data_IF_457523883122
#
_entry.id   IF_457523883122
#
_cell.length_a   1.000
_cell.length_b   1.000
_cell.length_c   1.000
_cell.angle_alpha   90.00
_cell.angle_beta   90.00
_cell.angle_gamma   90.00
#
_symmetry.space_group_name_H-M   'P 1'
#
loop_
_entity.id
_entity.type
_entity.pdbx_description
1 polymer ?
#
# COMPACT_ATOMS: atom_id res chain seq x y z
N UNK A 1 -34.23 5.80 -35.54
CA UNK A 1 -34.91 5.23 -34.22
C UNK A 1 -34.54 5.15 -32.78
N UNK A 2 -34.69 6.45 -31.90
CA UNK A 2 -34.55 6.34 -30.56
C UNK A 2 -35.46 5.37 -30.09
N UNK A 3 -35.00 4.97 -29.67
CA UNK A 3 -35.14 3.73 -28.27
C UNK A 3 -34.60 3.77 -26.86
N UNK A 4 -33.96 4.63 -26.64
CA UNK A 4 -33.71 4.47 -25.47
C UNK A 4 -34.55 5.46 -23.91
N UNK A 5 -35.60 4.81 -23.54
CA UNK A 5 -36.10 4.74 -22.78
C UNK A 5 -35.30 4.41 -21.34
N UNK A 6 -34.42 5.50 -20.80
CA UNK A 6 -33.92 5.43 -19.75
C UNK A 6 -34.00 4.31 -18.54
N UNK A 7 -33.61 3.40 -18.40
CA UNK A 7 -34.56 1.92 -17.32
C UNK A 7 -33.95 2.71 -16.24
N UNK A 8 -34.67 3.83 -15.28
CA UNK A 8 -34.38 4.23 -14.02
C UNK A 8 -34.20 2.85 -13.21
N UNK A 9 -33.18 2.63 -12.12
CA UNK A 9 -32.97 1.56 -10.99
C UNK A 9 -34.31 1.72 -10.28
N UNK A 10 -34.93 0.30 -10.61
CA UNK A 10 -35.72 0.12 -9.61
C UNK A 10 -35.16 -0.39 -8.30
N UNK A 11 -34.95 0.25 -7.28
CA UNK A 11 -34.48 0.12 -5.64
C UNK A 11 -34.98 -1.02 -5.28
N UNK A 12 -37.10 -1.45 -5.31
CA UNK A 12 -37.27 -1.79 -4.68
C UNK A 12 -36.97 -3.60 -5.28
N UNK A 13 -36.23 -3.60 -6.32
CA UNK A 13 -36.60 -4.98 -6.90
C UNK A 13 -35.34 -5.66 -6.45
N UNK A 14 -34.63 -7.18 -6.03
CA UNK A 14 -33.73 -7.91 -5.46
C UNK A 14 -32.72 -7.29 -5.51
N UNK A 15 -32.57 -7.37 -6.94
CA UNK A 15 -30.95 -6.53 -7.66
C UNK A 15 -31.00 -5.06 -7.07
N UNK A 16 -32.00 -4.30 -7.20
CA UNK A 16 -31.62 -3.06 -6.57
C UNK A 16 -31.54 -2.70 -5.30
N UNK A 17 -32.41 -3.17 -4.76
CA UNK A 17 -31.63 -3.58 -3.29
C UNK A 17 -30.36 -3.65 -2.82
N UNK A 18 -29.97 -5.08 -3.31
CA UNK A 18 -28.46 -5.48 -3.18
C UNK A 18 -27.31 -4.66 -3.87
N UNK A 19 -27.81 -3.63 -5.00
CA UNK A 19 -26.51 -2.64 -5.93
C UNK A 19 -26.49 -1.23 -4.48
N UNK A 20 -27.70 -0.51 -4.37
CA UNK A 20 -28.18 -0.17 -3.20
C UNK A 20 -27.03 -0.49 -2.33
N UNK A 21 -27.58 -0.97 -0.99
CA UNK A 21 -26.77 -1.47 0.15
C UNK A 21 -25.34 -1.59 0.07
N UNK A 22 -24.48 -2.54 -1.65
CA UNK A 22 -23.18 -1.96 -1.87
C UNK A 22 -22.77 -1.03 -2.17
N UNK A 23 -23.59 -0.22 -2.89
CA UNK A 23 -23.16 1.39 -3.21
C UNK A 23 -22.80 2.22 -1.29
N UNK A 24 -23.87 2.02 -0.52
CA UNK A 24 -23.79 2.80 0.85
C UNK A 24 -22.79 1.83 1.36
N UNK A 25 -22.80 0.91 1.44
CA UNK A 25 -21.25 -0.18 2.14
C UNK A 25 -19.96 0.24 1.67
N UNK A 26 -20.04 0.82 0.49
CA UNK A 26 -18.63 1.13 -0.24
C UNK A 26 -18.44 2.76 -0.15
N UNK A 27 -19.47 3.33 0.53
CA UNK A 27 -19.80 4.86 0.19
C UNK A 27 -19.22 5.16 1.68
N UNK A 28 -19.42 4.34 2.73
CA UNK A 28 -19.42 4.45 4.26
C UNK A 28 -17.65 4.16 4.65
N UNK A 29 -17.46 3.14 3.88
CA UNK A 29 -15.73 2.68 4.15
C UNK A 29 -14.66 3.57 3.57
N UNK A 30 -15.43 4.12 2.30
CA UNK A 30 -14.64 5.07 1.86
C UNK A 30 -13.88 6.54 2.49
N UNK A 31 -14.26 6.96 3.80
CA UNK A 31 -13.54 7.97 4.50
C UNK A 31 -12.65 7.18 5.69
N UNK A 32 -12.45 5.96 6.02
CA UNK A 32 -11.99 5.43 6.58
C UNK A 32 -11.02 4.77 5.96
N UNK A 33 -10.81 4.22 4.43
CA UNK A 33 -9.76 3.61 3.87
C UNK A 33 -8.90 4.99 3.18
N UNK A 34 -9.77 6.14 2.73
CA UNK A 34 -8.98 7.48 2.89
C UNK A 34 -7.88 7.71 3.74
N UNK A 35 -8.37 7.96 4.91
CA UNK A 35 -7.32 8.13 5.97
C UNK A 35 -6.53 7.44 6.49
N UNK A 36 -6.07 6.14 6.20
CA UNK A 36 -5.54 4.97 6.22
C UNK A 36 -4.13 5.33 4.63
N UNK A 37 -4.30 5.90 3.14
CA UNK A 37 -3.69 6.25 2.37
C UNK A 37 -3.29 7.35 2.75
N UNK A 38 -3.94 8.20 3.64
CA UNK A 38 -3.21 9.90 3.94
C UNK A 38 -2.40 9.47 4.60
N UNK A 39 -2.24 8.50 5.46
CA UNK A 39 -1.25 8.42 6.86
C UNK A 39 -0.04 7.74 6.00
N UNK A 40 -0.29 6.62 4.68
CA UNK A 40 0.53 6.09 4.14
C UNK A 40 1.55 7.45 3.42
N UNK A 41 0.78 8.61 3.14
CA UNK A 41 0.97 9.36 1.93
C UNK A 41 1.68 10.40 2.63
N UNK A 42 1.18 10.49 4.40
CA UNK A 42 2.38 11.55 5.12
C UNK A 42 1.75 12.84 5.27
N UNK A 43 0.30 12.62 4.48
CA UNK A 43 -0.87 13.92 4.61
C UNK A 43 -1.79 13.73 5.15
N UNK A 44 -2.20 13.21 6.07
CA UNK A 44 -3.15 12.93 7.41
C UNK A 44 -3.42 13.81 8.24
N UNK A 45 -4.46 14.23 8.66
CA UNK A 45 -4.55 15.13 9.65
C UNK A 45 -3.55 15.23 10.92
N UNK A 46 -3.25 16.40 11.64
CA UNK A 46 -2.43 16.49 12.76
C UNK A 46 -3.55 16.13 14.30
N UNK A 47 -3.12 15.45 14.97
CA UNK A 47 -4.19 14.94 16.26
C UNK A 47 -4.18 16.13 17.28
N UNK A 48 -3.90 17.15 16.69
CA UNK A 48 -3.93 18.44 17.68
C UNK A 48 -5.18 18.94 17.46
N UNK A 49 -5.97 19.12 17.97
CA UNK A 49 -6.84 20.01 17.65
C UNK A 49 -6.46 21.79 17.95
N UNK A 50 -6.11 21.85 16.90
CA UNK A 50 -5.80 23.67 16.48
C UNK A 50 -6.65 24.71 16.51
N UNK A 51 -7.32 25.51 17.90
CA UNK A 51 -8.31 26.45 17.78
C UNK A 51 -8.32 27.29 16.58
N UNK A 52 -9.15 27.65 15.60
CA UNK A 52 -9.40 28.74 14.84
C UNK A 52 -8.50 29.90 14.71
N UNK A 53 -7.42 30.13 15.95
CA UNK A 53 -6.79 30.86 15.90
C UNK A 53 -5.40 30.77 16.04
N UNK A 54 -5.19 29.76 15.37
CA UNK A 54 -3.46 29.17 15.51
C UNK A 54 -2.57 30.26 14.37
N UNK A 55 -1.58 30.80 14.68
CA UNK A 55 -1.21 31.49 14.04
C UNK A 55 -0.33 30.46 12.34
N UNK A 56 -0.14 31.08 11.38
CA UNK A 56 -0.02 30.48 10.30
C UNK A 56 1.53 29.51 10.26
N UNK A 57 2.74 30.26 11.32
CA UNK A 57 3.31 29.67 11.94
C UNK A 57 3.77 28.11 12.60
N UNK A 58 2.40 28.54 13.29
CA UNK A 58 1.95 27.13 14.16
C UNK A 58 1.82 25.98 13.27
N UNK A 59 0.84 26.39 12.24
CA UNK A 59 0.31 25.49 11.19
C UNK A 59 1.65 24.65 9.95
N UNK A 60 2.75 26.04 10.30
CA UNK A 60 3.91 25.48 9.55
C UNK A 60 4.51 24.17 10.51
N UNK A 61 4.68 24.28 11.33
CA UNK A 61 5.38 23.53 12.39
C UNK A 61 4.56 22.16 12.60
N UNK A 62 3.04 22.44 12.14
CA UNK A 62 2.91 21.13 12.39
C UNK A 62 2.58 20.18 11.30
N UNK A 63 3.09 20.80 10.03
CA UNK A 63 3.09 20.32 8.77
C UNK A 63 4.42 19.59 8.59
N UNK A 64 5.29 20.15 9.09
CA UNK A 64 6.58 19.88 9.06
C UNK A 64 7.05 18.53 10.68
N UNK A 65 6.35 18.51 11.48
CA UNK A 65 6.52 17.52 12.60
C UNK A 65 5.83 15.79 11.99
N UNK A 66 5.43 15.64 10.42
CA UNK A 66 4.85 14.41 10.29
C UNK A 66 6.42 13.73 10.05
N UNK A 67 6.67 12.42 10.36
CA UNK A 67 7.04 11.35 10.25
C UNK A 67 6.26 10.33 9.26
N UNK A 68 6.58 10.31 8.23
CA UNK A 68 6.18 9.53 7.20
C UNK A 68 6.09 7.62 7.66
N UNK A 69 6.58 7.39 8.74
CA UNK A 69 6.73 5.93 9.00
C UNK A 69 5.91 4.78 8.70
N UNK A 70 4.42 5.55 8.31
CA UNK A 70 3.55 4.55 7.71
C UNK A 70 3.72 3.87 6.49
N UNK A 71 4.41 4.71 5.92
CA UNK A 71 5.19 4.43 4.33
C UNK A 71 6.06 3.28 5.04
N UNK A 72 7.27 3.39 5.48
CA UNK A 72 8.43 2.62 5.79
C UNK A 72 7.61 1.49 6.18
N UNK A 73 6.69 1.52 6.97
CA UNK A 73 6.52 -0.03 7.44
C UNK A 73 5.81 -1.06 6.40
N UNK A 74 4.80 -0.32 5.52
CA UNK A 74 4.37 -0.74 4.28
C UNK A 74 5.09 -1.32 3.46
N UNK A 75 6.15 -0.27 2.93
CA UNK A 75 7.24 -0.31 1.72
C UNK A 75 8.32 -1.60 2.28
N UNK A 76 8.67 -1.97 3.63
CA UNK A 76 9.20 -2.80 4.09
C UNK A 76 8.94 -4.07 4.29
N UNK A 77 7.72 -4.05 4.10
CA UNK A 77 6.91 -5.45 3.67
C UNK A 77 6.64 -6.12 2.39
N UNK A 78 6.27 -4.90 1.07
CA UNK A 78 5.69 -5.13 -0.23
C UNK A 78 7.53 -5.23 -0.88
N UNK A 79 8.38 -4.85 -0.50
CA UNK A 79 9.58 -4.99 -1.34
C UNK A 79 9.95 -6.42 -1.21
N UNK A 80 9.58 -7.20 -0.72
CA UNK A 80 9.64 -8.84 -0.47
C UNK A 80 8.71 -9.73 -1.13
N UNK A 81 7.71 -9.36 -1.25
CA UNK A 81 6.65 -9.54 -2.08
C UNK A 81 6.79 -9.78 -3.54
N UNK A 82 7.40 -10.45 -4.45
CA UNK A 82 7.56 -10.17 -5.31
C UNK A 82 7.12 -11.70 -6.25
N UNK A 83 6.74 -11.97 -6.90
CA UNK A 83 5.54 -13.00 -7.58
C UNK A 83 6.51 -13.30 -9.15
N UNK A 84 7.57 -14.16 -8.80
CA UNK A 84 8.08 -14.89 -10.14
C UNK A 84 7.81 -15.97 -11.10
N UNK A 85 6.73 -16.62 -10.83
CA UNK A 85 5.87 -17.62 -11.74
C UNK A 85 4.70 -18.15 -11.14
N UNK A 86 4.20 -18.91 -12.20
CA UNK A 86 2.92 -19.52 -11.41
C UNK A 86 3.37 -21.17 -11.96
N UNK A 87 2.89 -21.97 -10.90
CA UNK A 87 2.69 -23.53 -11.18
C UNK A 87 1.53 -23.65 -11.64
N UNK A 88 1.22 -24.91 -12.47
CA UNK A 88 -0.31 -25.08 -12.86
C UNK A 88 -0.43 -26.76 -12.88
N UNK A 89 -1.94 -27.16 -13.02
CA UNK A 89 -1.47 -28.66 -12.91
C UNK A 89 -1.69 -28.93 -14.58
N UNK A 90 -1.36 -28.17 -15.40
CA UNK A 90 -1.52 -28.20 -17.15
C UNK A 90 0.00 -28.35 -17.66
N UNK A 91 1.24 -27.86 -16.89
CA UNK A 91 2.05 -27.78 -16.62
C UNK A 91 3.08 -28.65 -15.90
N UNK A 92 4.22 -29.86 -15.88
CA UNK A 92 4.46 -30.51 -14.98
C UNK A 92 6.01 -29.97 -14.94
N UNK A 93 6.54 -28.86 -15.35
CA UNK A 93 7.56 -28.31 -15.37
C UNK A 93 7.62 -27.54 -13.97
N UNK A 94 8.48 -27.88 -12.77
CA UNK A 94 8.83 -27.03 -11.80
C UNK A 94 9.76 -26.05 -11.85
N UNK A 95 9.69 -25.38 -13.31
CA UNK A 95 10.22 -23.74 -13.14
C UNK A 95 9.36 -22.99 -13.04
N UNK A 96 7.60 -23.55 -13.35
CA UNK A 96 6.45 -22.31 -13.66
C UNK A 96 5.52 -22.44 -14.86
N UNK A 97 4.73 -22.40 -14.83
CA UNK A 97 3.71 -21.92 -16.46
C UNK A 97 3.76 -20.80 -17.22
N UNK A 98 4.61 -21.62 -18.51
CA UNK A 98 4.95 -20.21 -19.57
C UNK A 98 4.12 -19.34 -20.01
N UNK A 99 2.88 -20.28 -20.40
CA UNK A 99 1.59 -19.16 -20.63
C UNK A 99 0.98 -17.93 -19.44
N UNK A 100 0.78 -19.01 -17.94
CA UNK A 100 0.41 -17.59 -17.03
C UNK A 100 1.83 -16.87 -17.06
N UNK A 101 2.67 -17.32 -17.49
CA UNK A 101 3.67 -16.00 -17.21
C UNK A 101 3.63 -15.14 -18.61
N UNK A 102 2.87 -15.71 -19.52
CA UNK A 102 2.84 -14.42 -20.47
C UNK A 102 1.74 -13.74 -20.35
N UNK A 103 0.53 -14.15 -19.93
CA UNK A 103 -0.91 -13.74 -19.29
C UNK A 103 -0.53 -12.45 -18.74
N UNK A 104 0.58 -12.80 -17.28
CA UNK A 104 1.18 -11.81 -16.46
C UNK A 104 1.97 -10.48 -16.99
N UNK A 105 2.83 -10.94 -18.04
CA UNK A 105 3.51 -9.85 -18.74
C UNK A 105 3.17 -9.44 -19.73
N UNK A 106 1.51 -9.90 -20.13
CA UNK A 106 1.04 -9.17 -21.47
C UNK A 106 0.54 -8.23 -20.38
N UNK A 107 -0.11 -8.22 -19.35
CA UNK A 107 -1.30 -6.90 -18.57
C UNK A 107 -0.27 -6.15 -17.50
N UNK A 108 0.95 -6.03 -18.35
CA UNK A 108 2.16 -5.33 -17.45
C UNK A 108 2.17 -5.67 -16.02
N UNK A 109 1.80 -6.94 -15.33
CA UNK A 109 1.62 -6.98 -13.82
C UNK A 109 3.00 -6.90 -13.10
N UNK A 110 4.14 -6.78 -13.66
CA UNK A 110 4.81 -6.93 -13.12
C UNK A 110 5.19 -5.10 -11.90
N UNK A 111 4.26 -4.82 -12.55
CA UNK A 111 4.14 -3.07 -12.31
C UNK A 111 2.81 -2.80 -11.04
N UNK A 112 1.99 -4.05 -11.37
CA UNK A 112 0.82 -3.69 -11.47
C UNK A 112 0.25 -4.53 -9.70
N UNK A 113 1.20 -5.41 -9.84
CA UNK A 113 1.07 -6.11 -8.47
C UNK A 113 1.47 -5.40 -7.43
N UNK A 114 2.44 -4.36 -7.82
CA UNK A 114 2.86 -3.50 -6.44
C UNK A 114 1.98 -2.67 -6.28
N UNK A 115 0.82 -2.30 -6.90
CA UNK A 115 -0.20 -1.42 -6.61
C UNK A 115 -0.87 -1.69 -5.26
N UNK A 116 -1.64 -3.10 -5.99
CA UNK A 116 -2.03 -4.04 -5.30
C UNK A 116 -1.72 -4.61 -3.98
N UNK A 117 -0.71 -4.58 -3.88
CA UNK A 117 -0.06 -5.23 -2.55
C UNK A 117 0.15 -3.79 -1.64
N UNK A 118 0.53 -2.73 -2.41
CA UNK A 118 1.11 -1.42 -1.26
C UNK A 118 -0.31 -1.02 -0.82
N UNK A 119 -1.66 -1.11 -1.72
CA UNK A 119 -2.96 -0.63 -1.42
C UNK A 119 -3.70 -1.72 -0.31
N UNK A 120 -3.41 -2.95 -0.41
CA UNK A 120 -3.38 -4.26 0.56
C UNK A 120 -2.99 -4.21 1.52
N UNK A 121 -1.30 -3.40 1.80
CA UNK A 121 -1.09 -3.43 2.99
C UNK A 121 -1.71 -1.97 3.50
N UNK A 122 -1.73 -1.17 3.19
CA UNK A 122 -2.14 0.62 3.46
C UNK A 122 -3.93 0.21 4.14
N UNK A 123 -4.19 -0.14 3.47
CA UNK A 123 -5.82 -0.10 3.25
C UNK A 123 -6.45 -1.29 4.32
N UNK A 124 -5.79 -2.45 4.12
CA UNK A 124 -6.06 -3.97 4.33
C UNK A 124 -6.88 -4.95 3.54
N UNK A 125 -7.13 -4.04 2.39
CA UNK A 125 -8.09 -4.24 1.28
C UNK A 125 -7.65 -3.85 -0.32
N UNK A 126 -7.71 -4.78 -1.40
CA UNK A 126 -6.92 -4.05 -2.46
C UNK A 126 -8.60 -5.24 -3.46
N UNK A 127 -8.48 -5.38 -4.72
CA UNK A 127 -8.97 -5.71 -5.61
C UNK A 127 -8.21 -5.32 -7.02
N UNK A 128 -8.52 -6.99 -7.66
CA UNK A 128 -8.37 -7.10 -9.12
C UNK A 128 -9.54 -7.82 -10.03
N UNK A 129 -9.52 -7.39 -11.29
CA UNK A 129 -10.27 -7.59 -11.75
C UNK A 129 -10.20 -7.96 -13.44
N UNK A 130 -10.57 -9.28 -13.87
CA UNK A 130 -10.51 -9.96 -14.93
C UNK A 130 -11.74 -9.83 -15.76
N UNK A 131 -11.26 -9.84 -17.16
CA UNK A 131 -11.71 -9.30 -17.85
C UNK A 131 -11.53 -10.40 -19.22
N UNK A 132 -12.60 -10.34 -20.34
CA UNK A 132 -12.59 -11.26 -21.16
C UNK A 132 -10.81 -10.80 -22.04
N UNK A 133 -10.46 -11.83 -23.17
CA UNK A 133 -9.75 -11.79 -23.98
C UNK A 133 -10.08 -10.22 -24.87
N UNK A 134 -8.27 -9.65 -24.46
CA UNK A 134 -8.17 -8.22 -24.94
C UNK A 134 -7.41 -8.42 -26.45
N UNK A 135 -8.15 -7.99 -27.59
CA UNK A 135 -7.13 -8.34 -28.91
C UNK A 135 -5.84 -7.81 -29.02
N UNK A 136 -6.14 -6.52 -28.59
CA UNK A 136 -4.63 -5.62 -28.41
C UNK A 136 -3.73 -6.07 -27.67
N UNK A 137 -3.98 -7.06 -26.63
CA UNK A 137 -2.98 -7.80 -25.70
C UNK A 137 -2.31 -9.13 -25.86
N UNK A 138 -4.30 -9.75 -26.79
CA UNK A 138 -3.87 -11.16 -26.71
C UNK A 138 -3.97 -11.85 -25.56
N UNK A 139 -4.61 -11.22 -24.77
CA UNK A 139 -4.27 -11.98 -22.96
C UNK A 139 -5.86 -11.58 -22.46
N UNK A 140 -6.68 -12.63 -21.66
CA UNK A 140 -7.63 -11.80 -20.57
C UNK A 140 -7.29 -10.70 -20.54
N UNK A 141 -7.72 -9.55 -20.02
CA UNK A 141 -7.55 -8.30 -19.21
C UNK A 141 -7.67 -8.27 -17.60
N UNK A 142 -6.59 -7.88 -17.38
CA UNK A 142 -6.42 -7.98 -15.71
C UNK A 142 -6.14 -6.42 -15.09
N UNK A 143 -7.00 -5.81 -14.39
CA UNK A 143 -6.82 -4.73 -13.97
C UNK A 143 -6.75 -4.50 -12.23
N UNK A 144 -5.65 -3.93 -11.76
CA UNK A 144 -6.08 -3.29 -10.55
C UNK A 144 -7.13 -2.54 -9.86
N UNK A 145 -7.90 -2.59 -9.04
CA UNK A 145 -8.18 -2.08 -8.41
C UNK A 145 -8.33 -1.05 -7.56
N UNK A 146 -8.79 0.39 -7.00
CA UNK A 146 -8.86 0.92 -5.71
C UNK A 146 -9.93 0.27 -5.00
N UNK A 147 -9.90 0.10 -3.74
CA UNK A 147 -10.59 -0.69 -2.62
C UNK A 147 -11.65 0.51 -2.21
N UNK A 148 -11.49 1.90 -2.69
CA UNK A 148 -12.60 2.89 -2.54
C UNK A 148 -13.46 3.33 -3.99
N UNK A 149 -12.98 2.30 -4.92
CA UNK A 149 -13.99 2.07 -5.65
C UNK A 149 -14.75 0.47 -5.87
N UNK A 150 -14.56 -0.15 -5.77
CA UNK A 150 -14.70 -1.81 -5.42
C UNK A 150 -15.47 -2.30 -4.51
N UNK A 151 -16.33 -3.15 -4.40
CA UNK A 151 -16.71 -3.66 -3.03
C UNK A 151 -17.12 -5.16 -3.51
N UNK A 152 -16.66 -5.94 -2.70
CA UNK A 152 -17.12 -7.74 -2.80
C UNK A 152 -18.16 -8.00 -1.41
N UNK A 153 -18.88 -8.73 -1.91
CA UNK A 153 -19.61 -9.46 -1.28
C UNK A 153 -19.28 -11.23 -1.46
N UNK A 154 -19.17 -11.93 -0.42
CA UNK A 154 -18.57 -13.26 0.11
C UNK A 154 -19.86 -14.00 0.85
N UNK A 155 -19.64 -15.02 0.49
CA UNK A 155 -21.29 -15.92 1.13
C UNK A 155 -20.52 -16.62 2.55
N UNK A 156 -21.26 -15.98 3.49
CA UNK A 156 -21.09 -16.28 4.85
C UNK A 156 -20.44 -17.59 5.32
N UNK A 157 -21.32 -18.65 4.25
CA UNK A 157 -20.31 -20.24 4.88
C UNK A 157 -19.33 -20.45 3.97
N UNK A 158 -18.74 -19.50 3.10
CA UNK A 158 -17.43 -19.56 2.25
C UNK A 158 -16.80 -18.35 2.22
N UNK A 159 -16.04 -18.01 2.76
CA UNK A 159 -15.30 -16.48 3.14
C UNK A 159 -14.76 -16.34 1.83
N UNK A 160 -14.16 -17.22 1.13
CA UNK A 160 -13.54 -16.85 -0.38
C UNK A 160 -14.42 -16.64 -1.69
N UNK A 161 -15.25 -17.47 -1.31
CA UNK A 161 -16.08 -17.16 -2.54
C UNK A 161 -17.31 -15.87 -2.74
N UNK A 162 -17.18 -15.36 -3.61
CA UNK A 162 -17.41 -13.78 -4.52
C UNK A 162 -19.23 -14.79 -4.30
N UNK A 163 -19.58 -14.01 -3.57
CA UNK A 163 -21.74 -13.56 -4.38
C UNK A 163 -22.09 -12.61 -5.14
N UNK A 164 -21.37 -11.67 -4.90
CA UNK A 164 -21.82 -10.04 -5.70
C UNK A 164 -20.16 -9.38 -5.72
N UNK A 165 -20.40 -8.41 -6.68
CA UNK A 165 -18.96 -7.40 -6.57
C UNK A 165 -20.31 -5.88 -7.35
N UNK A 166 -19.31 -4.69 -6.78
CA UNK A 166 -19.94 -3.75 -7.43
C UNK A 166 -18.29 -2.63 -7.42
N UNK A 167 -18.03 -2.23 -8.27
CA UNK A 167 -17.24 -1.17 -9.12
C UNK A 167 -17.93 0.02 -9.28
N UNK A 168 -17.85 1.26 -8.23
CA UNK A 168 -18.33 3.12 -8.63
C UNK A 168 -17.04 3.40 -9.09
N UNK A 169 -17.15 4.05 -10.28
CA UNK A 169 -15.94 4.74 -10.75
C UNK A 169 -16.26 6.26 -11.63
N UNK A 170 -15.89 7.32 -11.77
CA UNK A 170 -16.39 8.34 -12.41
C UNK A 170 -14.99 8.25 -13.74
N UNK A 171 -16.03 8.75 -14.61
CA UNK A 171 -15.64 8.80 -16.18
C UNK A 171 -15.80 10.05 -16.56
N UNK A 172 -14.61 10.50 -16.27
CA UNK A 172 -14.95 12.42 -16.44
C UNK A 172 -14.64 12.86 -17.99
N UNK A 173 -14.38 11.97 -19.24
CA UNK A 173 -14.40 11.89 -20.68
C UNK A 173 -16.23 12.08 -20.94
N UNK A 174 -16.59 11.23 -20.18
CA UNK A 174 -17.98 11.32 -20.59
C UNK A 174 -19.09 12.51 -19.89
N UNK A 175 -18.28 12.37 -18.75
CA UNK A 175 -19.34 13.07 -17.76
C UNK A 175 -20.20 12.67 -16.95
N UNK A 176 -19.88 11.38 -16.69
CA UNK A 176 -20.76 10.47 -16.33
C UNK A 176 -20.25 9.35 -15.07
N UNK A 177 -20.73 9.40 -14.31
CA UNK A 177 -20.53 8.23 -12.61
C UNK A 177 -21.00 6.78 -13.58
N UNK A 178 -20.07 5.56 -13.35
CA UNK A 178 -20.46 4.62 -14.05
C UNK A 178 -20.48 3.66 -12.96
N UNK A 179 -21.27 2.62 -13.33
CA UNK A 179 -21.25 1.31 -11.73
C UNK A 179 -21.08 0.39 -12.77
N UNK A 180 -20.45 -1.00 -12.59
CA UNK A 180 -20.28 -2.22 -13.05
C UNK A 180 -20.82 -2.75 -12.08
N UNK A 181 -22.00 -3.93 -12.33
CA UNK A 181 -22.26 -4.56 -10.85
C UNK A 181 -22.59 -6.25 -11.80
N UNK A 182 -22.12 -6.77 -10.87
CA UNK A 182 -22.26 -8.95 -10.56
C UNK A 182 -23.31 -8.85 -9.64
N UNK A 183 -24.43 -9.33 -10.14
CA UNK A 183 -25.30 -9.43 -8.90
C UNK A 183 -25.52 -10.82 -8.48
N UNK A 184 -25.10 -11.91 -9.59
CA UNK A 184 -24.46 -13.24 -9.36
C UNK A 184 -23.17 -13.74 -9.75
N UNK A 185 -23.02 -14.77 -9.82
CA UNK A 185 -22.24 -15.63 -10.52
C UNK A 185 -22.53 -15.85 -11.99
N UNK A 186 -21.62 -15.45 -13.00
CA UNK A 186 -22.12 -15.20 -14.05
C UNK A 186 -22.73 -14.10 -15.21
N UNK A 187 -23.22 -13.45 -14.17
CA UNK A 187 -23.73 -11.88 -14.38
C UNK A 187 -23.07 -10.33 -14.25
N UNK A 188 -23.33 -10.11 -15.73
CA UNK A 188 -22.77 -8.14 -15.53
C UNK A 188 -23.53 -7.51 -16.07
N UNK A 189 -24.26 -6.34 -15.12
CA UNK A 189 -25.46 -5.24 -15.40
C UNK A 189 -24.27 -3.93 -15.13
N UNK A 190 -24.57 -2.85 -16.54
CA UNK A 190 -24.09 -1.77 -16.22
C UNK A 190 -24.84 -0.35 -16.44
N UNK A 191 -24.79 0.36 -14.98
CA UNK A 191 -25.29 1.47 -14.91
C UNK A 191 -24.81 2.56 -15.04
N UNK A 192 -25.14 4.14 -15.16
CA UNK A 192 -24.36 5.27 -14.88
C UNK A 192 -25.50 6.05 -14.77
N UNK A 193 -25.31 7.39 -14.29
CA UNK A 193 -25.84 8.64 -14.21
C UNK A 193 -24.73 9.66 -14.36
N UNK A 194 -25.12 11.02 -15.06
CA UNK A 194 -25.22 11.76 -15.60
C UNK A 194 -24.17 12.90 -13.89
N UNK A 195 -23.21 13.52 -13.89
CA UNK A 195 -22.74 14.08 -12.85
C UNK A 195 -23.21 15.71 -13.02
N UNK A 196 -23.75 16.02 -11.54
CA UNK A 196 -24.04 17.30 -11.26
C UNK A 196 -22.35 18.29 -10.81
N UNK A 197 -22.71 19.50 -11.59
CA UNK A 197 -21.94 20.65 -11.40
C UNK A 197 -21.07 20.59 -10.22
N UNK A 198 -22.04 20.47 -9.09
CA UNK A 198 -21.83 20.04 -7.54
C UNK A 198 -21.01 18.68 -7.10
N UNK A 199 -20.72 18.05 -7.93
CA UNK A 199 -19.88 16.62 -8.05
C UNK A 199 -18.59 16.77 -8.12
N UNK A 200 -17.72 17.48 -7.17
CA UNK A 200 -16.66 17.92 -7.57
C UNK A 200 -15.64 16.80 -7.34
N UNK A 201 -15.85 16.00 -6.77
CA UNK A 201 -14.72 14.85 -6.21
C UNK A 201 -14.11 13.78 -6.78
N UNK A 202 -13.00 13.36 -7.18
CA UNK A 202 -12.58 12.20 -7.49
C UNK A 202 -13.08 10.51 -7.83
N UNK A 203 -14.36 10.74 -7.06
CA UNK A 203 -15.20 9.71 -6.64
C UNK A 203 -16.59 9.47 -6.73
N UNK A 204 -17.43 8.57 -6.99
CA UNK A 204 -19.10 8.86 -7.42
C UNK A 204 -19.18 9.32 -5.92
N UNK A 205 -19.84 10.37 -5.16
CA UNK A 205 -20.48 11.06 -4.40
C UNK A 205 -21.95 10.70 -4.11
N UNK A 206 -22.72 10.50 -5.17
CA UNK A 206 -23.81 10.02 -5.33
C UNK A 206 -24.28 8.50 -5.27
N UNK A 207 -24.36 7.72 -4.50
CA UNK A 207 -24.72 6.22 -4.33
C UNK A 207 -26.28 6.18 -3.87
N UNK A 208 -26.78 7.17 -3.91
CA UNK A 208 -28.50 6.84 -4.55
C UNK A 208 -29.04 6.33 -5.59
N UNK A 209 -28.66 4.39 -5.68
CA UNK A 209 -29.47 4.35 -7.33
C UNK A 209 -30.31 4.45 -7.50
N UNK A 210 -31.32 5.08 -6.61
CA UNK A 210 -33.06 5.57 -7.43
C UNK A 210 -32.94 6.92 -8.47
N UNK A 211 -31.68 7.40 -8.57
CA UNK A 211 -30.88 8.28 -9.48
C UNK A 211 -30.23 7.69 -10.69
N UNK A 212 -30.10 6.92 -10.58
CA UNK A 212 -29.49 5.80 -11.49
C UNK A 212 -29.76 4.94 -12.90
N UNK A 213 -29.68 5.22 -14.30
CA UNK A 213 -30.22 4.49 -15.49
C UNK A 213 -29.31 3.13 -15.43
N UNK A 214 -29.94 2.09 -15.79
CA UNK A 214 -29.23 1.03 -16.68
C UNK A 214 -28.62 1.57 -17.79
N UNK A 215 -27.72 0.74 -17.90
CA UNK A 215 -26.99 1.12 -19.68
C UNK A 215 -27.39 0.14 -20.30
N UNK A 216 -27.42 -1.24 -20.30
CA UNK A 216 -27.65 -2.10 -20.83
C UNK A 216 -28.96 -3.43 -20.21
N UNK A 217 -29.30 -3.87 -20.52
CA UNK A 217 -29.85 -5.19 -20.14
C UNK A 217 -28.68 -6.27 -19.20
N UNK A 218 -29.14 -7.11 -18.39
CA UNK A 218 -28.22 -7.73 -17.64
C UNK A 218 -27.76 -8.88 -18.73
N UNK A 219 -26.47 -9.16 -18.82
CA UNK A 219 -25.51 -9.86 -19.97
C UNK A 219 -24.62 -10.72 -18.97
N UNK A 220 -24.74 -12.50 -19.89
CA UNK A 220 -24.75 -13.34 -19.30
C UNK A 220 -22.75 -13.32 -19.46
N UNK A 221 -21.89 -13.70 -18.55
CA UNK A 221 -20.28 -14.31 -18.41
C UNK A 221 -19.83 -15.02 -19.43
N UNK A 222 -19.00 -15.45 -20.07
CA UNK A 222 -18.52 -16.80 -20.25
C UNK A 222 -17.77 -17.20 -19.08
N UNK A 223 -17.91 -16.92 -18.13
CA UNK A 223 -17.21 -17.71 -16.90
C UNK A 223 -18.80 -17.69 -15.92
N UNK A 224 -18.71 -18.67 -15.04
CA UNK A 224 -19.84 -19.04 -13.81
C UNK A 224 -18.99 -18.78 -12.53
N UNK A 225 -18.30 -17.34 -12.78
CA UNK A 225 -17.80 -17.26 -11.48
C UNK A 225 -17.84 -15.02 -11.42
N UNK A 226 -17.68 -14.58 -10.45
CA UNK A 226 -17.79 -13.20 -10.50
C UNK A 226 -16.50 -13.07 -10.48
N UNK A 227 -15.71 -12.02 -11.94
CA UNK A 227 -14.63 -11.97 -12.28
C UNK A 227 -13.78 -10.90 -11.22
N UNK A 228 -14.34 -10.61 -9.92
CA UNK A 228 -13.83 -9.63 -9.14
C UNK A 228 -13.09 -10.74 -8.06
N UNK A 229 -11.54 -10.22 -7.46
CA UNK A 229 -11.26 -11.06 -6.85
C UNK A 229 -10.38 -9.85 -5.52
N UNK A 230 -10.82 -10.14 -4.19
CA UNK A 230 -10.59 -9.19 -3.45
C UNK A 230 -9.28 -9.63 -2.18
N UNK A 231 -8.06 -8.67 -2.38
CA UNK A 231 -7.13 -9.55 -1.32
C UNK A 231 -7.22 -8.49 -0.37
N UNK A 232 -7.07 -9.40 1.10
CA UNK A 232 -7.04 -9.13 2.34
C UNK A 232 -6.16 -9.09 2.93
N UNK A 233 -5.79 -7.93 3.82
CA UNK A 233 -4.44 -8.31 4.84
C UNK A 233 -5.35 -8.36 6.36
N UNK A 234 -4.59 -9.48 7.14
CA UNK A 234 -4.71 -9.55 8.54
C UNK A 234 -6.13 -9.98 9.16
N UNK A 235 -6.82 -10.31 7.77
CA UNK A 235 -8.19 -11.12 7.71
C UNK A 235 -8.45 -11.48 9.01
N UNK A 236 -9.13 -11.25 10.27
CA UNK A 236 -9.55 -11.58 11.12
C UNK A 236 -10.47 -12.66 10.53
N UNK A 237 -11.50 -13.72 11.62
CA UNK A 237 -11.93 -14.81 11.41
C UNK A 237 -13.45 -13.91 11.30
N UNK A 238 -13.67 -13.15 11.74
CA UNK A 238 -14.67 -12.36 11.55
C UNK A 238 -14.77 -11.57 10.00
N UNK A 239 -13.76 -11.34 9.03
CA UNK A 239 -13.64 -10.97 7.99
C UNK A 239 -13.42 -9.43 8.11
N UNK A 240 -13.00 -9.16 8.87
CA UNK A 240 -12.23 -7.69 8.60
C UNK A 240 -11.01 -7.02 8.33
N UNK A 241 -10.65 -6.83 7.37
CA UNK A 241 -9.01 -6.78 7.21
C UNK A 241 -8.29 -5.43 7.61
N UNK A 242 -6.94 -5.72 8.11
CA UNK A 242 -6.49 -4.48 8.56
C UNK A 242 -5.44 -4.15 7.66
N UNK A 243 -5.47 -2.46 7.80
CA UNK A 243 -3.81 -2.40 7.65
C UNK A 243 -2.53 -2.71 8.00
N UNK A 244 -1.51 -2.67 7.56
CA UNK A 244 0.07 -2.91 8.41
C UNK A 244 0.47 -1.96 10.00
N UNK A 245 0.11 -0.69 9.54
CA UNK A 245 -0.16 -0.05 10.43
C UNK A 245 -1.31 0.94 10.96
N UNK A 246 -2.29 0.00 10.63
CA UNK A 246 -3.48 0.44 11.18
C UNK A 246 -3.61 0.42 12.54
N UNK A 247 -3.52 -1.01 13.41
CA UNK A 247 -3.61 -1.14 14.78
C UNK A 247 -2.45 -0.24 15.74
N UNK A 248 -1.40 0.81 15.01
CA UNK A 248 -0.54 1.41 15.35
C UNK A 248 -0.90 2.73 15.35
N UNK A 249 -1.89 3.43 14.91
CA UNK A 249 -2.05 4.70 14.42
C UNK A 249 -1.77 5.83 15.47
N UNK A 250 -2.12 5.70 16.87
CA UNK A 250 -2.23 6.38 18.22
C UNK A 250 -0.43 6.50 17.80
N UNK A 251 0.02 5.26 17.97
CA UNK A 251 1.50 5.58 18.40
C UNK A 251 2.03 6.47 17.48
N UNK A 252 1.81 6.47 16.31
CA UNK A 252 2.39 7.32 15.04
C UNK A 252 1.94 8.78 15.28
N UNK A 253 0.46 8.95 15.70
CA UNK A 253 0.32 10.13 16.25
C UNK A 253 0.74 10.83 17.45
N UNK A 254 1.39 10.04 18.25
CA UNK A 254 2.30 10.50 19.63
C UNK A 254 3.24 10.41 18.88
N UNK A 255 4.38 9.84 18.17
CA UNK A 255 5.42 10.44 17.71
C UNK A 255 5.12 11.85 16.97
N UNK A 256 4.46 12.32 16.11
CA UNK A 256 3.99 13.44 15.42
C UNK A 256 4.10 14.20 16.73
N UNK A 257 3.16 14.42 17.15
CA UNK A 257 3.13 15.00 18.86
C UNK A 257 4.56 15.49 19.52
N UNK A 258 5.24 14.50 19.13
CA UNK A 258 6.46 14.37 20.01
C UNK A 258 7.37 15.50 19.29
N UNK A 259 7.58 15.05 17.99
CA UNK A 259 8.34 16.01 16.64
C UNK A 259 8.11 17.37 16.92
N UNK A 260 6.45 17.17 16.96
CA UNK A 260 5.88 19.10 17.30
C UNK A 260 6.27 19.45 18.43
N UNK A 261 6.50 19.34 19.42
CA UNK A 261 6.82 19.74 20.61
C UNK A 261 8.18 19.92 20.80
N UNK A 262 9.09 19.15 20.38
CA UNK A 262 10.47 18.81 19.92
C UNK A 262 10.90 20.67 18.96
N UNK A 263 9.90 20.60 17.53
CA UNK A 263 10.19 22.14 16.98
C UNK A 263 9.98 22.91 17.81
N UNK A 264 8.85 22.99 18.71
CA UNK A 264 8.05 24.31 19.63
C UNK A 264 8.77 24.80 20.28
N UNK A 265 9.81 23.63 21.08
CA UNK A 265 10.90 24.16 21.97
C UNK A 265 12.26 24.35 20.91
N UNK A 266 12.39 24.18 19.90
CA UNK A 266 13.60 24.76 19.39
C UNK A 266 13.54 25.79 18.46
N UNK A 267 11.91 26.26 18.25
CA UNK A 267 11.86 27.75 17.84
C UNK A 267 11.67 28.54 18.84
N UNK A 268 10.91 28.13 20.28
CA UNK A 268 11.24 29.31 21.13
C UNK A 268 12.90 29.47 21.71
N UNK A 269 13.71 28.40 21.53
CA UNK A 269 14.83 28.97 22.33
C UNK A 269 15.48 29.27 21.48
N UNK A 270 15.48 29.48 19.85
CA UNK A 270 15.78 30.38 18.93
C UNK A 270 15.65 31.87 18.84
N UNK A 271 14.44 31.84 19.76
CA UNK A 271 14.31 33.29 19.94
C UNK A 271 13.57 33.46 21.61
N UNK A 272 14.76 33.56 22.14
CA UNK A 272 14.96 33.21 24.44
C UNK A 272 13.71 35.09 24.46
N UNK A 273 12.98 34.31 24.99
CA UNK A 273 12.16 35.33 26.09
C UNK A 273 13.13 36.24 26.80
N UNK A 274 12.95 37.34 26.52
CA UNK A 274 14.10 38.37 27.39
C UNK A 274 12.78 39.15 28.09
N UNK A 275 12.95 39.60 29.06
CA UNK A 275 12.43 40.60 29.91
C UNK A 275 13.72 41.34 30.59
N UNK A 276 13.20 42.63 30.61
CA UNK A 276 13.97 43.96 30.96
C UNK A 276 13.83 44.87 32.77
N UNK A 277 13.63 44.25 33.69
CA UNK A 277 13.74 45.10 34.92
C UNK A 277 14.43 46.18 35.30
N UNK A 278 14.00 47.21 35.68
CA UNK A 278 14.86 48.58 36.32
C UNK A 278 14.53 49.25 34.81
N UNK A 279 14.02 49.41 33.99
CA UNK A 279 13.68 50.53 33.10
C UNK A 279 13.44 51.73 33.75
N UNK A 280 13.56 53.13 33.77
CA UNK A 280 12.37 54.11 34.03
C UNK A 280 11.17 54.40 33.19
N UNK A 281 10.24 54.23 34.73
CA UNK A 281 9.26 54.64 33.46
C UNK A 281 8.20 55.92 33.10
N UNK A 282 9.13 56.98 33.22
CA UNK A 282 9.15 58.25 32.58
C UNK A 282 10.23 59.04 32.60
N UNK A 283 10.50 59.36 32.05
CA UNK A 283 11.10 60.43 31.62
C UNK A 283 11.44 61.49 31.95
N UNK A 284 12.77 62.51 32.16
CA UNK A 284 13.30 63.53 32.80
C UNK A 284 12.10 65.24 33.23
N UNK A 285 11.12 64.84 31.90
CA UNK A 285 9.85 65.43 31.35
C UNK A 285 8.44 65.10 32.33
N UNK A 286 8.89 64.24 33.03
CA UNK A 286 7.57 63.33 33.38
C UNK A 286 6.38 62.57 32.64
N UNK A 287 6.81 62.30 31.64
CA UNK A 287 6.35 61.73 29.98
C UNK A 287 6.92 60.17 30.49
N UNK A 288 5.73 59.11 30.14
CA UNK A 288 5.94 58.08 29.96
C UNK A 288 6.75 56.98 28.91
N UNK A 289 7.69 56.86 28.88
CA UNK A 289 8.48 56.15 27.87
C UNK A 289 7.79 55.38 27.35
N UNK A 290 7.98 54.96 25.62
CA UNK A 290 7.57 53.91 25.52
C UNK A 290 8.93 53.39 24.84
N UNK A 291 9.18 51.97 24.84
CA UNK A 291 10.10 51.31 24.77
C UNK A 291 9.79 50.29 23.58
N UNK A 292 8.55 50.59 23.10
CA UNK A 292 7.89 49.18 21.95
C UNK A 292 8.98 49.05 21.11
N UNK A 293 9.60 50.18 20.28
CA UNK A 293 10.53 50.24 19.30
C UNK A 293 12.44 49.17 19.90
N UNK A 294 12.41 49.93 20.99
CA UNK A 294 13.49 49.90 21.25
C UNK A 294 14.79 48.13 21.78
N UNK A 295 13.83 47.82 21.60
CA UNK A 295 14.18 46.21 22.12
C UNK A 295 13.52 45.22 21.14
N UNK A 296 13.99 45.26 20.07
CA UNK A 296 13.99 44.01 18.72
C UNK A 296 14.27 42.92 19.29
N UNK A 297 13.42 42.18 19.04
CA UNK A 297 14.25 40.69 19.24
C UNK A 297 15.14 40.47 17.78
N UNK A 298 16.28 40.10 17.10
CA UNK A 298 16.80 40.22 16.17
C UNK A 298 18.08 39.42 15.94
N UNK A 299 18.55 38.85 14.88
CA UNK A 299 19.37 38.11 15.31
C UNK A 299 21.10 39.26 15.26
N UNK A 300 21.58 39.71 16.06
CA UNK A 300 22.56 40.82 15.79
C UNK A 300 22.44 41.84 16.56
N UNK A 301 21.05 42.24 17.03
CA UNK A 301 20.63 43.50 17.55
C UNK A 301 21.40 43.63 18.92
N UNK A 302 22.11 44.76 19.26
CA UNK A 302 22.55 44.85 20.78
C UNK A 302 21.94 46.03 21.34
N UNK A 303 21.25 45.36 22.74
CA UNK A 303 20.64 46.33 23.35
C UNK A 303 21.41 47.41 24.39
N UNK A 304 21.04 48.86 24.58
CA UNK A 304 21.82 49.64 25.04
C UNK A 304 21.24 50.02 26.49
N UNK A 305 21.60 49.41 28.06
CA UNK A 305 20.53 49.31 28.80
C UNK A 305 21.13 50.49 29.60
N UNK A 306 20.41 51.02 30.64
CA UNK A 306 20.95 51.86 31.65
C UNK A 306 21.60 51.10 33.19
N UNK A 307 22.20 51.39 33.72
CA UNK A 307 23.03 50.44 34.56
C UNK A 307 22.12 49.74 35.88
N UNK A 308 21.07 50.47 36.14
CA UNK A 308 20.12 50.04 37.16
C UNK A 308 19.55 48.71 35.94
N UNK A 309 19.40 48.94 35.03
CA UNK A 309 18.39 47.63 34.29
C UNK A 309 19.22 46.15 34.42
N UNK A 310 18.41 44.84 35.29
CA UNK A 310 18.93 43.66 34.69
C UNK A 310 18.15 42.84 33.62
N UNK A 311 18.54 41.91 32.87
CA UNK A 311 18.35 41.56 31.96
C UNK A 311 18.08 39.94 32.28
N UNK A 312 16.49 39.78 32.60
CA UNK A 312 16.14 38.07 32.49
C UNK A 312 15.89 37.18 31.07
N UNK A 313 16.68 36.27 31.01
CA UNK A 313 16.41 35.42 29.59
C UNK A 313 16.00 34.19 30.07
N UNK A 314 15.07 34.00 29.43
CA UNK A 314 14.30 32.44 29.63
C UNK A 314 15.25 31.49 29.54
N UNK A 315 15.44 30.37 30.78
CA UNK A 315 16.40 29.32 31.13
C UNK A 315 16.39 28.68 29.32
N UNK A 316 17.58 27.86 29.46
CA UNK A 316 17.95 26.75 28.17
C UNK A 316 17.36 25.71 28.88
N UNK A 317 16.42 24.95 27.46
CA UNK A 317 15.85 23.64 27.83
C UNK A 317 16.77 22.83 27.21
N UNK A 318 17.08 21.59 27.92
CA UNK A 318 17.67 20.19 27.61
C UNK A 318 16.68 19.68 26.57
N UNK A 319 17.33 19.27 25.26
CA UNK A 319 16.31 18.95 24.29
C UNK A 319 16.52 17.28 24.38
N UNK A 320 17.92 16.99 25.38
CA UNK A 320 18.28 15.41 25.21
C UNK A 320 17.11 14.71 25.69
N UNK A 321 16.34 14.48 26.46
CA UNK A 321 15.37 13.60 26.72
C UNK A 321 13.99 13.54 26.00
N UNK A 322 13.63 14.71 25.36
CA UNK A 322 12.80 14.79 24.10
C UNK A 322 12.98 13.82 22.81
N UNK A 323 14.22 14.26 22.34
CA UNK A 323 15.14 13.22 21.22
C UNK A 323 15.46 11.79 21.85
N UNK A 324 15.80 11.43 23.12
CA UNK A 324 15.24 10.05 23.40
C UNK A 324 14.23 9.28 23.80
N UNK A 325 12.71 10.01 24.21
CA UNK A 325 11.71 9.70 23.94
C UNK A 325 11.25 9.50 22.38
N UNK A 326 11.36 10.54 21.70
CA UNK A 326 11.28 10.23 19.85
C UNK A 326 11.75 8.72 19.27
N UNK A 327 13.43 8.46 19.77
CA UNK A 327 13.83 7.48 19.38
C UNK A 327 13.42 6.25 19.89
N UNK A 328 12.51 6.17 20.90
CA UNK A 328 11.87 5.30 22.18
C UNK A 328 10.80 4.83 21.57
N UNK A 329 10.24 5.88 20.59
CA UNK A 329 8.93 5.95 20.13
C UNK A 329 9.10 5.02 18.41
N UNK A 330 10.31 5.45 18.10
CA UNK A 330 10.27 4.81 17.20
C UNK A 330 10.51 3.63 16.96
N UNK A 331 11.51 3.03 18.18
CA UNK A 331 12.38 1.70 18.05
C UNK A 331 11.00 1.04 18.78
N UNK A 332 9.92 1.37 19.44
CA UNK A 332 8.85 0.75 19.49
C UNK A 332 7.75 0.72 18.79
N UNK A 333 7.67 1.23 17.52
CA UNK A 333 6.96 1.15 16.56
C UNK A 333 7.32 0.16 15.51
N UNK A 334 8.63 0.58 15.23
CA UNK A 334 9.34 -0.74 14.62
C UNK A 334 9.78 -2.02 15.13
N UNK A 335 9.80 -2.30 16.41
CA UNK A 335 9.62 -3.57 17.13
C UNK A 335 8.04 -3.97 16.84
N UNK A 336 7.43 -3.36 17.82
CA UNK A 336 5.64 -4.07 17.23
C UNK A 336 4.88 -4.09 15.79
N UNK A 337 5.53 -3.59 14.71
CA UNK A 337 5.56 -3.68 13.43
C UNK A 337 6.23 -4.84 12.54
N UNK A 338 7.37 -5.28 13.60
CA UNK A 338 8.09 -6.12 12.50
C UNK A 338 9.22 -5.25 11.92
N UNK A 339 9.37 -4.07 11.56
CA UNK A 339 10.13 -3.38 10.61
C UNK A 339 11.83 -3.37 11.25
N UNK A 340 12.47 -3.35 10.07
CA UNK A 340 13.61 -3.71 10.56
C UNK A 340 14.16 -2.18 10.66
N UNK A 341 15.07 -2.17 12.03
CA UNK A 341 15.47 -0.78 12.61
C UNK A 341 16.19 0.03 11.61
N UNK A 342 17.00 -0.54 10.77
CA UNK A 342 17.94 -0.52 9.44
C UNK A 342 17.61 0.47 8.76
N UNK A 343 15.83 0.46 8.48
CA UNK A 343 15.79 1.28 7.76
C UNK A 343 15.48 2.66 8.41
N UNK A 344 15.06 2.72 9.75
CA UNK A 344 14.75 4.10 10.32
C UNK A 344 15.96 4.48 11.03
N UNK A 345 17.40 4.27 11.24
CA UNK A 345 18.69 4.42 11.87
C UNK A 345 19.81 3.76 11.17
N UNK A 346 20.28 3.96 9.68
CA UNK A 346 20.98 2.77 9.06
C UNK A 346 22.36 3.14 10.37
N UNK A 347 22.76 3.90 10.85
CA UNK A 347 23.78 3.78 11.71
C UNK A 347 23.89 3.04 12.77
N UNK A 348 22.54 2.54 13.53
CA UNK A 348 22.20 1.96 14.52
C UNK A 348 22.47 0.13 14.28
N UNK A 349 23.81 -0.17 14.13
CA UNK A 349 24.38 -1.49 14.07
C UNK A 349 24.11 -2.07 15.23
N UNK A 350 22.81 -2.04 15.96
CA UNK A 350 22.11 -2.77 17.00
C UNK A 350 22.50 -4.38 17.41
N UNK A 351 23.66 -4.58 17.46
CA UNK A 351 23.79 -5.80 18.61
C UNK A 351 24.93 -6.31 17.89
N UNK A 352 25.03 -8.02 18.09
CA UNK A 352 25.37 -8.76 17.45
C UNK A 352 25.01 -8.72 16.18
N UNK A 353 25.44 -9.95 15.79
CA UNK A 353 25.42 -10.65 14.10
C UNK A 353 24.37 -11.36 14.10
N UNK A 354 24.13 -12.38 15.27
CA UNK A 354 22.98 -13.22 16.03
C UNK A 354 21.55 -12.50 15.65
N UNK A 355 21.42 -10.68 17.09
CA UNK A 355 21.18 -10.15 17.07
C UNK A 355 19.97 -9.40 15.58
N UNK A 356 20.78 -9.25 14.93
CA UNK A 356 20.61 -8.39 13.26
C UNK A 356 19.53 -9.59 12.23
N UNK A 357 20.35 -11.46 12.95
CA UNK A 357 19.78 -12.50 11.74
C UNK A 357 18.24 -12.49 12.78
N UNK A 358 18.17 -12.38 13.90
CA UNK A 358 16.36 -13.27 14.62
C UNK A 358 15.97 -11.40 14.31
N UNK A 359 16.25 -10.07 13.41
CA UNK A 359 15.29 -9.41 13.36
C UNK A 359 15.09 -9.37 12.01
N UNK A 360 15.99 -10.31 11.28
CA UNK A 360 15.84 -10.91 9.65
C UNK A 360 14.81 -11.82 10.01
N UNK A 361 14.79 -13.00 10.96
CA UNK A 361 13.87 -13.93 10.81
C UNK A 361 12.46 -13.30 11.11
N UNK A 362 12.55 -12.21 11.88
CA UNK A 362 10.55 -12.25 11.97
C UNK A 362 10.13 -11.22 11.72
N UNK A 363 11.06 -10.34 10.33
CA UNK A 363 10.11 -10.05 9.40
C UNK A 363 10.48 -10.84 7.92
N UNK A 364 11.11 -12.10 8.00
CA UNK A 364 11.16 -12.72 6.78
C UNK A 364 9.77 -13.72 7.12
N UNK A 365 9.14 -13.87 8.30
CA UNK A 365 7.92 -14.87 8.66
C UNK A 365 7.02 -13.88 8.73
N UNK A 366 7.10 -12.25 9.05
CA UNK A 366 5.93 -11.71 8.39
C UNK A 366 5.31 -11.85 6.88
N UNK A 367 6.66 -11.65 6.38
CA UNK A 367 6.65 -11.17 4.41
C UNK A 367 6.13 -13.25 3.94
N UNK A 368 6.74 -13.56 4.40
CA UNK A 368 5.62 -15.01 4.24
C UNK A 368 3.81 -15.45 4.14
N UNK A 369 3.97 -14.72 5.40
CA UNK A 369 2.63 -14.66 6.19
C UNK A 369 1.83 -14.07 4.92
N UNK A 370 2.14 -13.22 4.44
CA UNK A 370 1.00 -12.28 3.69
C UNK A 370 1.88 -12.72 1.88
N UNK A 371 2.76 -13.37 1.73
CA UNK A 371 2.94 -13.91 0.32
C UNK A 371 1.96 -15.13 0.51
N UNK A 372 1.83 -15.85 1.37
CA UNK A 372 0.61 -17.11 1.59
C UNK A 372 -0.77 -16.42 1.35
N UNK A 373 -0.92 -15.52 2.00
CA UNK A 373 -2.35 -15.20 2.15
C UNK A 373 -2.92 -14.18 0.62
N UNK A 374 -1.79 -14.03 0.27
CA UNK A 374 -2.06 -13.35 -0.81
C UNK A 374 -1.83 -13.90 -2.35
N UNK A 375 -1.15 -14.59 -2.52
CA UNK A 375 -0.78 -16.27 -3.07
C UNK A 375 -2.10 -16.76 -3.56
N UNK A 376 -3.05 -16.97 -2.82
CA UNK A 376 -4.25 -17.90 -3.10
C UNK A 376 -5.07 -16.61 -3.49
N UNK A 377 -4.92 -15.18 -3.29
CA UNK A 377 -5.96 -14.62 -4.28
C UNK A 377 -5.39 -13.94 -5.92
N UNK A 378 -3.80 -13.99 -5.74
CA UNK A 378 -3.43 -14.34 -7.39
C UNK A 378 -3.79 -15.20 -7.71
N UNK A 379 -3.55 -16.80 -7.58
CA UNK A 379 -4.23 -17.66 -7.96
C UNK A 379 -5.83 -17.59 -8.64
N UNK A 380 -6.22 -17.07 -7.47
CA UNK A 380 -7.42 -17.12 -7.95
C UNK A 380 -7.64 -15.43 -9.16
N UNK A 381 -7.20 -14.86 -9.46
CA UNK A 381 -7.29 -14.09 -10.60
C UNK A 381 -6.45 -14.97 -11.97
N UNK A 382 -5.70 -15.66 -11.77
CA UNK A 382 -5.07 -16.26 -12.93
C UNK A 382 -5.85 -17.26 -13.64
N UNK A 383 -6.47 -18.10 -12.39
CA UNK A 383 -7.32 -19.38 -12.86
C UNK A 383 -8.60 -18.65 -13.26
N UNK A 384 -9.45 -17.29 -13.06
CA UNK A 384 -10.11 -16.60 -13.70
C UNK A 384 -9.91 -15.94 -15.28
N UNK A 385 -8.77 -15.92 -15.62
CA UNK A 385 -7.81 -15.88 -16.38
C UNK A 385 -7.85 -16.47 -17.63
N UNK A 386 -7.41 -17.61 -17.02
CA UNK A 386 -7.40 -18.75 -17.77
C UNK A 386 -8.84 -19.37 -17.95
N UNK A 387 -9.95 -19.12 -17.29
CA UNK A 387 -11.61 -19.61 -17.68
C UNK A 387 -11.47 -18.61 -18.82
N UNK A 388 -11.39 -17.67 -18.57
CA UNK A 388 -11.77 -16.20 -20.30
C UNK A 388 -10.89 -16.90 -21.00
N UNK A 389 -9.80 -16.79 -21.23
CA UNK A 389 -9.18 -17.71 -22.16
C UNK A 389 -9.67 -19.26 -22.72
N UNK A 390 -10.61 -19.86 -22.12
CA UNK A 390 -10.89 -21.26 -22.55
C UNK A 390 -10.04 -22.31 -22.30
N UNK A 391 -9.07 -22.10 -21.06
CA UNK A 391 -8.40 -23.50 -21.25
C UNK A 391 -8.79 -23.85 -19.60
N UNK A 392 -9.60 -24.87 -19.68
CA UNK A 392 -10.45 -25.32 -18.53
C UNK A 392 -9.59 -26.16 -17.79
N UNK A 393 -8.24 -26.47 -18.30
CA UNK A 393 -7.02 -27.54 -17.63
C UNK A 393 -6.21 -26.66 -16.60
N UNK A 394 -5.67 -25.24 -17.17
CA UNK A 394 -5.25 -24.26 -16.38
C UNK A 394 -6.14 -23.62 -15.29
N UNK A 395 -7.54 -23.38 -15.48
CA UNK A 395 -8.60 -22.64 -14.55
C UNK A 395 -8.43 -23.41 -13.45
N UNK A 396 -7.48 -25.01 -12.84
CA UNK A 396 -7.96 -25.69 -12.00
C UNK A 396 -7.24 -25.12 -10.75
N UNK A 397 -8.18 -24.09 -9.85
CA UNK A 397 -7.40 -23.26 -8.62
C UNK A 397 -7.06 -24.40 -7.69
N UNK A 398 -7.23 -25.70 -7.53
CA UNK A 398 -6.69 -26.95 -6.64
C UNK A 398 -5.51 -27.36 -7.06
N UNK A 399 -4.94 -26.67 -8.19
CA UNK A 399 -3.29 -26.95 -9.05
C UNK A 399 -3.01 -26.21 -9.40
N UNK A 400 -3.21 -24.55 -8.78
CA UNK A 400 -2.02 -23.49 -9.01
C UNK A 400 -1.42 -22.97 -7.84
N UNK A 401 0.14 -22.84 -8.15
CA UNK A 401 0.43 -22.52 -7.21
C UNK A 401 1.31 -20.84 -7.26
N UNK A 402 1.23 -19.82 -6.66
CA UNK A 402 2.07 -18.73 -6.67
C UNK A 402 3.89 -19.48 -7.00
N UNK A 403 4.42 -18.91 -7.69
CA UNK A 403 5.75 -18.78 -6.99
C UNK A 403 6.47 -17.70 -6.71
N UNK A 404 7.21 -17.58 -5.40
CA UNK A 404 7.59 -16.25 -4.90
C UNK A 404 9.09 -15.94 -4.71
N UNK A 405 9.57 -14.93 -5.12
CA UNK A 405 10.85 -14.76 -4.71
C UNK A 405 11.23 -14.85 -3.65
N UNK A 406 12.35 -15.51 -2.76
CA UNK A 406 12.85 -15.88 -1.91
C UNK A 406 12.97 -14.24 -0.75
N UNK A 407 12.06 -14.70 0.38
CA UNK A 407 12.23 -13.33 1.16
C UNK A 407 13.47 -12.85 1.68
N UNK A 408 14.28 -14.29 1.87
CA UNK A 408 15.78 -14.04 2.39
C UNK A 408 16.88 -14.33 1.14
N UNK A 409 16.90 -12.78 0.97
CA UNK A 409 18.27 -12.83 0.35
C UNK A 409 19.82 -12.91 0.95
N UNK A 410 20.28 -13.95 0.31
CA UNK A 410 21.89 -14.26 0.72
C UNK A 410 22.82 -13.79 -0.40
N UNK A 411 23.97 -13.29 -0.16
CA UNK A 411 24.89 -13.18 -0.68
C UNK A 411 25.69 -13.89 -1.70
N UNK A 412 26.06 -13.10 -2.44
CA UNK A 412 26.57 -14.26 -3.98
C UNK A 412 27.15 -14.98 -3.48
N UNK A 413 28.34 -14.90 -2.39
CA UNK A 413 29.17 -15.90 -2.07
C UNK A 413 28.66 -17.01 -1.67
N UNK A 414 27.81 -16.61 -0.42
CA UNK A 414 26.87 -17.66 0.41
C UNK A 414 26.08 -18.64 -0.73
N UNK A 415 25.62 -18.04 -1.64
CA UNK A 415 24.79 -18.59 -2.88
C UNK A 415 25.55 -19.68 -3.57
N UNK A 416 26.78 -19.24 -3.67
CA UNK A 416 27.30 -20.19 -4.67
C UNK A 416 28.17 -21.03 -4.02
N UNK A 417 28.70 -21.26 -2.79
CA UNK A 417 29.25 -22.05 -1.46
C UNK A 417 28.13 -23.19 -1.38
N UNK A 418 26.65 -22.93 -1.44
CA UNK A 418 25.30 -23.45 -1.01
C UNK A 418 25.66 -24.18 -2.54
N UNK A 419 25.44 -23.45 -3.52
CA UNK A 419 25.86 -24.30 -4.74
C UNK A 419 26.32 -25.78 -5.19
N UNK A 420 27.79 -25.23 -5.09
CA UNK A 420 28.73 -26.21 -4.82
C UNK A 420 28.61 -27.04 -3.83
N UNK A 421 28.25 -27.02 -2.77
CA UNK A 421 27.82 -27.94 -1.67
C UNK A 421 26.57 -28.85 -2.08
N UNK A 422 25.37 -28.72 -2.61
CA UNK A 422 24.20 -29.08 -3.16
C UNK A 422 25.01 -29.80 -4.62
N UNK A 423 25.31 -29.77 -5.78
CA UNK A 423 26.27 -29.93 -6.89
C UNK A 423 26.94 -30.95 -6.00
N UNK A 424 27.81 -31.36 -5.19
CA UNK A 424 28.64 -32.10 -4.57
C UNK A 424 27.69 -33.34 -3.82
N UNK A 425 26.51 -32.87 -3.27
CA UNK A 425 25.57 -33.87 -3.00
C UNK A 425 24.62 -34.82 -4.05
N UNK A 426 24.82 -34.02 -5.28
CA UNK A 426 24.41 -35.04 -6.39
C UNK A 426 22.30 -34.45 -6.91
N UNK A 427 22.63 -33.00 -6.36
CA UNK A 427 21.16 -32.36 -6.54
C UNK A 427 21.55 -31.73 -8.05
N UNK A 428 20.21 -31.73 -9.05
CA UNK A 428 20.07 -31.62 -10.50
C UNK A 428 20.60 -29.91 -10.15
N UNK A 429 21.36 -29.62 -11.35
CA UNK A 429 21.38 -28.28 -11.68
C UNK A 429 20.31 -27.07 -11.73
N UNK A 430 19.09 -27.96 -12.20
CA UNK A 430 18.18 -27.04 -12.02
C UNK A 430 17.28 -26.78 -10.97
N UNK A 431 17.11 -27.43 -10.10
CA UNK A 431 16.95 -27.47 -8.70
C UNK A 431 17.94 -26.65 -7.61
N UNK A 432 19.01 -26.82 -8.39
CA UNK A 432 20.16 -25.49 -7.45
C UNK A 432 20.10 -24.05 -8.35
N UNK A 433 19.48 -24.40 -9.22
CA UNK A 433 19.58 -22.59 -10.52
C UNK A 433 18.49 -22.35 -9.89
N UNK A 434 17.28 -23.13 -9.24
CA UNK A 434 15.63 -22.32 -8.50
C UNK A 434 15.63 -21.92 -7.53
N UNK A 435 16.57 -23.14 -6.76
CA UNK A 435 16.06 -22.72 -5.34
C UNK A 435 17.31 -22.00 -4.09
N UNK A 436 18.65 -22.55 -5.03
CA UNK A 436 19.83 -21.51 -4.43
C UNK A 436 19.90 -20.30 -5.35
N UNK A 437 20.18 -20.54 -6.46
CA UNK A 437 20.54 -19.18 -7.67
C UNK A 437 19.56 -18.28 -7.44
N UNK A 438 18.00 -18.86 -7.24
CA UNK A 438 17.10 -17.70 -7.77
C UNK A 438 16.90 -17.48 -8.92
N UNK A 439 17.08 -18.29 -9.62
CA UNK A 439 17.02 -17.89 -11.30
C UNK A 439 15.40 -18.10 -11.65
N UNK A 440 14.75 -17.03 -12.53
CA UNK A 440 13.60 -16.94 -12.89
C UNK A 440 13.37 -18.70 -13.98
N UNK A 441 12.28 -18.84 -14.21
CA UNK A 441 11.64 -20.32 -15.37
C UNK A 441 12.86 -19.94 -16.61
N UNK A 442 12.87 -17.90 -17.29
CA UNK A 442 12.88 -17.99 -18.60
C UNK A 442 14.55 -17.88 -18.30
N UNK A 443 15.39 -17.87 -17.13
CA UNK A 443 16.67 -17.99 -17.20
C UNK A 443 17.10 -19.45 -16.47
N UNK A 444 16.21 -20.39 -16.05
CA UNK A 444 16.23 -21.68 -16.18
C UNK A 444 16.66 -22.28 -17.96
N UNK A 445 15.70 -22.14 -18.35
CA UNK A 445 15.49 -22.39 -19.69
C UNK A 445 16.21 -22.15 -20.65
N UNK A 446 17.11 -20.85 -20.70
CA UNK A 446 18.20 -20.19 -21.36
C UNK A 446 19.41 -21.30 -20.73
N UNK A 447 19.83 -21.65 -19.23
CA UNK A 447 20.48 -22.27 -19.17
C UNK A 447 20.78 -23.78 -19.39
N UNK A 448 19.46 -24.82 -19.50
CA UNK A 448 19.16 -25.32 -20.29
C UNK A 448 19.91 -25.64 -21.45
N UNK A 449 19.11 -24.74 -22.52
CA UNK A 449 19.82 -24.42 -23.87
C UNK A 449 21.20 -24.23 -24.24
N UNK A 450 21.79 -23.39 -23.10
CA UNK A 450 23.27 -22.95 -23.18
C UNK A 450 23.74 -24.72 -22.58
N UNK A 451 23.40 -25.53 -21.77
CA UNK A 451 24.20 -26.59 -21.33
C UNK A 451 24.05 -27.80 -22.87
N UNK A 452 23.15 -27.70 -23.63
CA UNK A 452 22.21 -28.84 -24.70
C UNK A 452 23.75 -28.67 -25.47
N UNK A 453 23.35 -26.70 -26.18
CA UNK A 453 24.37 -26.76 -27.34
C UNK A 453 26.12 -26.76 -26.63
N UNK A 454 26.66 -26.83 -25.69
CA UNK A 454 28.12 -27.00 -25.00
C UNK A 454 27.88 -28.38 -25.26
N UNK A 455 26.82 -29.08 -24.57
CA UNK A 455 26.99 -30.85 -24.40
C UNK A 455 27.74 -31.23 -26.04
N UNK A 456 26.70 -31.10 -26.96
CA UNK A 456 26.50 -30.84 -28.33
C UNK A 456 28.51 -30.71 -28.79
N UNK A 457 28.74 -29.85 -28.70
CA UNK A 457 29.59 -28.90 -28.79
C UNK A 457 30.86 -29.35 -28.42
N UNK A 458 30.89 -30.52 -27.01
CA UNK A 458 32.02 -30.68 -26.44
C UNK A 458 32.32 -32.67 -26.73
N UNK A 459 30.65 -33.20 -27.42
CA UNK A 459 31.12 -34.62 -28.31
C UNK A 459 31.92 -34.52 -29.02
N UNK A 460 32.83 -34.94 -28.92
CA UNK A 460 34.12 -35.62 -29.94
C UNK A 460 33.54 -36.07 -30.84
N UNK A 461 33.86 -35.83 -32.21
CA UNK A 461 33.33 -36.72 -33.41
C UNK A 461 33.22 -37.80 -33.16
N UNK A 462 32.10 -38.76 -32.57
CA UNK A 462 32.11 -40.09 -33.09
C UNK A 462 31.49 -40.84 -34.34
N UNK A 463 32.44 -40.04 -35.90
CA UNK A 463 32.57 -40.27 -36.72
C UNK A 463 33.83 -41.20 -37.25
N UNK A 464 34.29 -42.38 -37.08
CA UNK A 464 35.42 -42.85 -37.72
C UNK A 464 35.13 -44.30 -37.99
#
# INVERSE_FOLDING_TARGET
MTLGGERVIDTSSPAGVLLQKMATDLSDRRAHLTNLEDYYRGVNGIPVHAGRHVRESYQRLMQISRLNLARVIVEATRELMDPIGFRTGADADESGDSEAWRIWQANSLDADHMLVDRATLTMGRSAMMVGPVDPEIGAPLITAEDPREVIVRHDPRRRRKVTAALKLYVDEDAGLDRAVFFPKPGWIVKASRVRSSTDQGCWVENTDMAAWSWDDLPQQLPVQQIPVVEFLNLAGINGNPEGEFEAHLAALDRLTFTVLNRLEVMTMQAYRQRGIKGLPEKDSSGEIIDYSEDFLNGPGELWQLPATAEIWESGVINLAPILQAEKQDIVSIAGATSTPIQYLFPDDNGGSAEGAQLKREARAFKVQDRCRQQGEDYEQVMSLAFAYAGDARRASRGDMEVIWAPVVRYSLAEKADAAAKFSAAGIDLETIARDVLQKTPQEIARMRTGQLVSSILAAPDAVQ
#
